data_IF_324238190641
#
_entry.id   IF_324238190641
#
_cell.length_a   1.000
_cell.length_b   1.000
_cell.length_c   1.000
_cell.angle_alpha   90.00
_cell.angle_beta   90.00
_cell.angle_gamma   90.00
#
_symmetry.space_group_name_H-M   'P 1'
#
loop_
_entity.id
_entity.type
_entity.pdbx_description
1 polymer ?
#
# COMPACT_ATOMS: atom_id res chain seq x y z
N UNK A 1 14.27 11.29 3.81
CA UNK A 1 13.16 10.22 3.18
C UNK A 1 11.91 11.35 3.49
N UNK A 2 11.28 11.01 2.16
CA UNK A 2 9.98 11.72 1.87
C UNK A 2 8.95 10.73 1.46
N UNK A 3 7.47 11.31 1.62
CA UNK A 3 6.30 10.80 0.91
C UNK A 3 5.52 11.42 -0.22
N UNK A 4 5.55 10.38 -1.55
CA UNK A 4 4.69 11.53 -2.95
C UNK A 4 3.50 10.25 -3.38
N UNK A 5 3.07 10.87 -3.78
CA UNK A 5 1.96 10.22 -5.15
C UNK A 5 2.68 9.03 -5.70
N UNK A 6 2.22 7.57 -5.70
CA UNK A 6 3.00 6.51 -6.63
C UNK A 6 2.54 7.32 -8.19
N UNK A 7 3.23 7.04 -8.76
CA UNK A 7 3.73 7.16 -10.37
C UNK A 7 3.56 5.82 -11.08
N UNK A 8 3.80 5.68 -12.50
CA UNK A 8 3.81 4.85 -12.96
C UNK A 8 5.06 4.44 -13.27
N UNK A 9 6.07 5.55 -13.53
CA UNK A 9 7.30 5.15 -13.02
C UNK A 9 8.09 4.60 -11.82
N UNK A 10 7.54 4.74 -10.77
CA UNK A 10 8.06 3.93 -9.46
C UNK A 10 7.60 2.51 -9.89
N UNK A 11 6.34 1.93 -10.45
CA UNK A 11 6.05 0.74 -10.50
C UNK A 11 6.85 -0.40 -10.98
N UNK A 12 8.37 -0.15 -11.72
CA UNK A 12 9.31 -1.34 -11.26
C UNK A 12 9.76 -1.63 -9.78
N UNK A 13 10.11 -0.49 -9.27
CA UNK A 13 10.91 -0.44 -7.68
C UNK A 13 9.30 -0.90 -6.65
N UNK A 14 8.24 -0.84 -7.02
CA UNK A 14 7.01 -0.67 -6.20
C UNK A 14 6.69 -2.66 -6.55
N UNK A 15 7.00 -2.95 -7.85
CA UNK A 15 6.36 -4.09 -7.98
C UNK A 15 7.43 -5.34 -6.92
N UNK A 16 8.78 -4.75 -7.14
CA UNK A 16 9.94 -5.78 -6.52
C UNK A 16 9.60 -5.80 -4.85
N UNK A 17 9.17 -4.57 -4.49
CA UNK A 17 8.98 -4.61 -3.02
C UNK A 17 7.75 -5.44 -2.35
N UNK A 18 6.92 -5.59 -3.55
CA UNK A 18 5.48 -6.13 -3.73
C UNK A 18 5.83 -7.83 -3.30
N UNK A 19 7.22 -8.07 -4.69
CA UNK A 19 7.61 -9.49 -4.65
C UNK A 19 8.40 -10.05 -3.68
N UNK A 20 9.19 -8.88 -2.86
CA UNK A 20 9.83 -9.15 -1.62
C UNK A 20 8.32 -9.64 -0.36
N UNK A 21 7.17 -8.98 -0.32
CA UNK A 21 6.71 -8.94 0.22
C UNK A 21 5.40 -10.33 0.01
N UNK A 22 5.43 -10.82 -1.19
CA UNK A 22 4.76 -12.10 -1.45
C UNK A 22 5.64 -13.14 -1.21
N UNK A 23 7.15 -13.18 -1.14
CA UNK A 23 8.29 -13.85 -0.98
C UNK A 23 8.01 -14.60 0.97
N UNK A 24 7.68 -13.67 1.86
CA UNK A 24 7.34 -13.79 3.00
C UNK A 24 6.36 -14.77 3.37
N UNK A 25 5.37 -15.16 2.28
CA UNK A 25 4.15 -16.23 2.86
C UNK A 25 3.31 -15.52 3.57
N UNK A 26 3.13 -14.12 4.01
CA UNK A 26 2.54 -13.92 4.96
C UNK A 26 1.86 -12.55 4.70
N UNK A 27 2.82 -12.13 3.69
CA UNK A 27 1.76 -10.22 3.62
C UNK A 27 0.14 -10.31 2.13
N UNK A 28 0.21 -11.29 1.68
CA UNK A 28 -1.12 -11.10 0.69
C UNK A 28 -1.44 -12.83 0.73
N UNK A 29 -2.18 -13.01 -0.14
CA UNK A 29 -3.40 -14.14 -0.14
C UNK A 29 -2.70 -14.57 -2.17
N UNK A 30 -1.98 -13.37 -2.72
CA UNK A 30 -2.43 -13.34 -4.26
C UNK A 30 -0.43 -14.03 -4.33
N UNK A 31 -0.35 -14.77 -5.34
CA UNK A 31 1.05 -15.69 -5.96
C UNK A 31 1.92 -15.07 -6.65
N UNK A 32 1.67 -14.17 -7.24
CA UNK A 32 2.46 -13.03 -7.68
C UNK A 32 1.61 -11.53 -8.28
N UNK A 33 2.97 -10.43 -8.04
CA UNK A 33 3.30 -9.33 -8.22
C UNK A 33 2.21 -8.71 -9.72
N UNK A 34 0.97 -8.48 -9.61
CA UNK A 34 -0.25 -8.28 -10.68
C UNK A 34 1.07 -7.09 -11.44
N UNK A 35 -0.13 -6.99 -13.31
CA UNK A 35 0.69 -5.92 -14.24
C UNK A 35 -0.01 -4.34 -13.20
N UNK A 36 1.23 -3.32 -13.69
CA UNK A 36 0.86 -1.97 -13.32
C UNK A 36 -1.00 -2.02 -14.05
N UNK A 37 -1.30 -2.08 -14.96
CA UNK A 37 -2.58 -1.69 -15.59
C UNK A 37 -3.87 -2.29 -14.44
N UNK A 38 -3.46 -3.71 -14.18
CA UNK A 38 -4.56 -4.88 -13.14
C UNK A 38 -4.32 -3.43 -11.76
N UNK A 39 -3.59 -3.33 -11.45
CA UNK A 39 -3.23 -2.92 -9.56
C UNK A 39 -3.78 -1.69 -9.69
N UNK A 40 -3.55 -0.56 -11.18
CA UNK A 40 -4.16 0.76 -11.14
C UNK A 40 -5.39 0.66 -10.97
N UNK A 41 -6.00 -0.33 -11.84
CA UNK A 41 -7.62 -0.84 -11.72
C UNK A 41 -8.40 -0.61 -10.96
N UNK A 42 -7.37 -1.66 -9.93
CA UNK A 42 -8.32 -2.05 -8.80
C UNK A 42 -8.07 -1.60 -7.06
N UNK A 43 -6.81 -0.39 -7.28
CA UNK A 43 -7.05 0.69 -6.44
C UNK A 43 -7.59 1.89 -6.19
N UNK A 44 -7.88 2.77 -5.82
CA UNK A 44 -8.58 4.31 -5.44
C UNK A 44 -7.61 5.40 -6.29
N UNK A 45 -7.86 5.99 -7.03
CA UNK A 45 -6.76 7.13 -7.63
C UNK A 45 -5.81 7.86 -6.74
N UNK A 46 -6.52 8.31 -5.53
CA UNK A 46 -5.97 8.99 -5.03
C UNK A 46 -5.43 7.73 -3.44
N UNK A 47 -5.06 8.37 -2.43
CA UNK A 47 -4.11 7.42 -1.54
C UNK A 47 -3.02 6.48 -2.01
N UNK A 48 -2.58 7.03 -2.56
CA UNK A 48 -1.28 5.68 -3.56
C UNK A 48 -0.48 6.42 -3.10
N UNK A 49 1.00 5.80 -2.34
CA UNK A 49 1.97 6.53 -1.91
C UNK A 49 3.05 5.54 -2.13
N UNK A 50 4.06 6.19 -2.15
CA UNK A 50 5.96 5.92 -2.33
C UNK A 50 6.32 6.89 -1.25
N UNK A 51 7.46 5.88 -0.55
CA UNK A 51 8.14 6.44 0.27
C UNK A 51 9.45 6.43 -0.17
N UNK A 52 10.62 7.50 -0.39
CA UNK A 52 11.55 7.63 -1.02
C UNK A 52 12.66 8.13 -0.28
N UNK A 53 13.94 7.19 -0.11
CA UNK A 53 14.94 7.49 0.20
C UNK A 53 16.32 7.62 -0.87
N UNK A 54 16.99 8.60 -0.26
CA UNK A 54 18.36 8.85 -1.54
C UNK A 54 18.03 8.10 -3.01
N UNK A 55 16.54 8.84 -3.26
CA UNK A 55 15.95 8.51 -4.91
C UNK A 55 15.92 6.94 -4.77
N UNK A 56 15.74 5.99 -3.80
CA UNK A 56 15.45 5.06 -3.77
C UNK A 56 13.82 4.91 -3.15
N UNK A 57 12.97 3.97 -3.71
CA UNK A 57 11.67 3.73 -3.41
C UNK A 57 11.74 2.45 -2.32
N UNK A 58 11.56 3.15 -0.76
CA UNK A 58 11.53 2.09 0.07
C UNK A 58 10.41 1.60 0.85
N UNK A 59 9.34 1.90 0.16
CA UNK A 59 8.21 0.92 0.28
C UNK A 59 6.75 2.02 -0.17
N UNK A 60 5.69 1.10 0.08
CA UNK A 60 4.42 1.89 -0.88
C UNK A 60 3.41 1.64 0.29
N UNK A 61 2.61 2.12 -0.15
CA UNK A 61 1.46 2.09 0.38
C UNK A 61 -0.36 2.72 -0.61
N UNK A 62 -0.63 1.65 -0.08
CA UNK A 62 -2.19 2.60 -1.68
C UNK A 62 -3.81 1.79 -0.64
N UNK A 63 -4.73 2.67 -1.14
CA UNK A 63 -6.31 2.16 -0.87
C UNK A 63 -6.63 1.63 -2.12
N UNK A 64 -7.87 0.51 -1.64
CA UNK A 64 -8.42 -0.02 -2.70
C UNK A 64 -9.68 -0.20 -1.73
N UNK A 65 -11.06 0.18 -2.99
CA UNK A 65 -12.48 -0.25 -2.26
C UNK A 65 -12.93 -1.74 -1.76
N UNK A 66 -12.73 -1.63 -0.66
CA UNK A 66 -13.46 -3.47 0.00
C UNK A 66 -14.88 -4.10 -0.66
N UNK A 67 -15.70 -3.76 -1.84
CA UNK A 67 -16.69 -3.48 -2.50
C UNK A 67 -17.28 -2.68 -3.23
N UNK A 68 -17.60 -3.36 -4.51
CA UNK A 68 -18.49 -2.37 -5.55
C UNK A 68 -19.77 -1.84 -5.40
N UNK A 69 -20.18 -2.33 -4.25
CA UNK A 69 -21.77 -1.78 -3.43
C UNK A 69 -21.55 -0.50 -2.77
N UNK A 70 -22.16 0.27 -3.43
CA UNK A 70 -22.63 1.31 -3.12
C UNK A 70 -22.77 1.98 -1.64
N UNK A 71 -23.06 0.96 -0.73
CA UNK A 71 -23.23 0.98 0.74
C UNK A 71 -21.44 0.89 1.74
N UNK A 72 -20.70 0.64 0.88
CA UNK A 72 -19.04 0.59 1.25
C UNK A 72 -18.18 1.59 0.78
N UNK A 73 -18.77 2.62 -0.09
CA UNK A 73 -18.39 3.52 -0.90
C UNK A 73 -16.72 4.04 0.11
N UNK A 74 -17.43 4.45 1.40
CA UNK A 74 -16.27 5.08 2.28
C UNK A 74 -15.29 3.81 3.12
N UNK A 75 -15.70 2.84 3.01
CA UNK A 75 -14.58 1.26 3.22
C UNK A 75 -13.82 1.30 2.31
N UNK A 76 -12.68 2.05 2.92
CA UNK A 76 -11.13 1.17 1.77
C UNK A 76 -10.15 -0.02 2.45
N UNK A 77 -9.98 -1.29 1.90
CA UNK A 77 -8.31 -1.94 2.30
C UNK A 77 -7.52 -0.98 2.20
N UNK A 78 -6.83 -1.28 3.69
CA UNK A 78 -5.38 -0.81 2.94
C UNK A 78 -4.21 -1.69 2.83
N UNK A 79 -3.09 -1.26 1.83
CA UNK A 79 -1.86 -2.30 1.80
C UNK A 79 -0.83 -1.02 1.63
N UNK A 80 0.31 -1.69 2.84
CA UNK A 80 1.78 -1.34 3.34
C UNK A 80 2.65 -1.88 3.18
N UNK A 81 3.67 -1.92 2.14
CA UNK A 81 4.66 -2.54 2.24
C UNK A 81 5.95 -2.09 2.17
N UNK A 82 6.60 -2.59 2.58
CA UNK A 82 8.33 -1.92 3.23
C UNK A 82 9.11 -2.75 2.64
N UNK A 83 10.42 -2.01 1.95
CA UNK A 83 11.65 -2.98 1.64
C UNK A 83 11.91 -3.83 2.69
N UNK A 84 12.77 -4.87 2.34
CA UNK A 84 13.24 -5.27 3.63
C UNK A 84 13.86 -5.20 4.41
N UNK A 85 15.62 -4.42 3.77
CA UNK A 85 16.61 -3.69 4.80
C UNK A 85 15.72 -2.67 5.31
N UNK A 86 14.63 -1.93 5.26
CA UNK A 86 13.80 -0.61 5.27
C UNK A 86 12.42 -1.35 6.78
N UNK A 87 12.72 -2.64 6.90
CA UNK A 87 11.36 -2.63 8.05
C UNK A 87 12.23 -2.22 9.57
N UNK A 88 11.09 -2.08 10.34
CA UNK A 88 11.47 -1.59 11.71
C UNK A 88 12.28 -0.14 11.74
N UNK A 89 11.96 0.80 11.13
CA UNK A 89 12.40 2.20 10.79
C UNK A 89 11.17 3.27 10.30
N UNK A 90 10.33 2.58 11.11
CA UNK A 90 9.11 3.72 11.21
C UNK A 90 8.46 4.02 10.13
N UNK A 91 8.52 3.56 8.48
CA UNK A 91 8.65 3.92 6.80
C UNK A 91 7.03 3.55 7.18
N UNK A 92 6.39 2.67 7.51
CA UNK A 92 4.92 1.89 7.41
C UNK A 92 3.62 2.93 8.07
N UNK A 93 4.68 3.24 9.73
CA UNK A 93 4.07 4.55 10.14
C UNK A 93 3.74 5.65 9.88
N UNK A 94 4.77 5.86 8.25
CA UNK A 94 4.67 7.29 8.30
C UNK A 94 3.65 7.29 6.50
N UNK A 95 3.93 6.18 5.94
CA UNK A 95 2.70 6.20 5.16
C UNK A 95 1.51 5.59 5.26
N UNK A 96 1.21 5.50 6.49
CA UNK A 96 -0.20 4.58 7.39
C UNK A 96 -0.70 6.33 7.46
N UNK A 97 0.05 7.20 8.11
CA UNK A 97 -0.21 8.28 8.79
C UNK A 97 -0.96 9.30 7.55
N UNK A 98 0.08 9.54 5.94
CA UNK A 98 -0.59 10.22 5.43
C UNK A 98 -2.12 8.71 4.19
N UNK A 99 -1.77 8.17 4.36
CA UNK A 99 -3.05 7.22 3.84
C UNK A 99 -4.22 7.57 4.99
N UNK A 100 -4.44 7.66 5.99
CA UNK A 100 -5.08 8.48 7.11
C UNK A 100 -5.50 9.24 6.22
N UNK A 101 -4.84 10.95 6.18
CA UNK A 101 -5.35 12.53 6.39
C UNK A 101 -5.93 12.02 4.44
N UNK A 102 -5.05 11.46 3.25
CA UNK A 102 -5.92 11.30 1.90
C UNK A 102 -7.34 10.50 2.42
N UNK A 103 -7.40 9.87 3.09
CA UNK A 103 -8.78 9.08 3.13
C UNK A 103 -9.69 10.21 3.60
N UNK A 104 -9.45 10.80 4.40
CA UNK A 104 -10.49 11.68 5.62
C UNK A 104 -10.63 13.30 4.70
N UNK A 105 -9.95 13.17 3.74
CA UNK A 105 -10.05 14.37 2.46
C UNK A 105 -10.80 14.15 1.74
N UNK A 106 -11.06 12.47 1.23
CA UNK A 106 -11.98 11.91 0.08
C UNK A 106 -12.81 11.27 0.45
N UNK A 107 -13.57 11.67 1.28
CA UNK A 107 -14.40 10.77 2.44
C UNK A 107 -14.77 9.65 2.26
N UNK A 108 -13.22 8.85 2.74
CA UNK A 108 -13.05 7.54 3.43
C UNK A 108 -13.49 7.54 4.86
N UNK A 109 -14.07 7.15 4.93
CA UNK A 109 -14.73 6.94 7.02
C UNK A 109 -14.02 5.78 7.60
N UNK A 110 -13.90 4.86 6.88
CA UNK A 110 -13.06 3.29 7.47
C UNK A 110 -12.40 2.83 6.48
N UNK A 111 -10.99 2.74 7.30
CA UNK A 111 -9.31 1.73 6.92
C UNK A 111 -9.49 0.73 7.39
N UNK A 112 -9.69 -0.56 6.65
CA UNK A 112 -9.51 -1.92 7.23
C UNK A 112 -7.79 -2.49 6.28
N UNK A 113 -7.72 -3.61 7.44
CA UNK A 113 -6.57 -4.06 6.47
C UNK A 113 -6.67 -5.98 7.13
N UNK A 114 -6.31 -6.45 6.28
CA UNK A 114 -6.29 -8.03 6.52
C UNK A 114 -5.52 -8.44 6.92
N UNK A 115 -4.62 -8.67 8.10
CA UNK A 115 -3.65 -8.96 8.51
C UNK A 115 -3.77 -10.39 8.69
N UNK A 116 -2.34 -11.71 8.56
CA UNK A 116 -2.13 -12.42 8.77
C UNK A 116 -1.54 -12.46 10.28
N UNK A 117 -1.97 -13.84 11.26
CA UNK A 117 -1.94 -13.52 12.52
C UNK A 117 -0.24 -14.43 12.48
N UNK A 118 0.27 -14.45 11.98
CA UNK A 118 1.34 -14.72 11.44
C UNK A 118 2.27 -13.90 11.42
N UNK A 119 1.94 -12.30 10.84
CA UNK A 119 2.76 -11.74 11.06
C UNK A 119 3.19 -10.75 11.99
N UNK A 120 3.82 -10.63 13.15
CA UNK A 120 3.86 -9.77 14.18
C UNK A 120 4.68 -8.17 14.06
N UNK A 121 4.80 -8.15 12.50
CA UNK A 121 5.16 -6.79 12.77
C UNK A 121 4.03 -5.58 12.05
N UNK A 122 3.15 -6.30 11.64
CA UNK A 122 2.01 -5.52 11.11
C UNK A 122 1.07 -4.64 12.66
#
# INVERSE_FOLDING_TARGET
MIVEPLLKHHWPSVKTIYEEGLATGVATFETLAPSWAKWHKDHLSFARLVAILDDIVVGFAALSPVSQRKVYRGVAEVSIYIATNQRGKGVGKMLLNQLIQDSEDNNIWMLQASIFPENPAS
#
